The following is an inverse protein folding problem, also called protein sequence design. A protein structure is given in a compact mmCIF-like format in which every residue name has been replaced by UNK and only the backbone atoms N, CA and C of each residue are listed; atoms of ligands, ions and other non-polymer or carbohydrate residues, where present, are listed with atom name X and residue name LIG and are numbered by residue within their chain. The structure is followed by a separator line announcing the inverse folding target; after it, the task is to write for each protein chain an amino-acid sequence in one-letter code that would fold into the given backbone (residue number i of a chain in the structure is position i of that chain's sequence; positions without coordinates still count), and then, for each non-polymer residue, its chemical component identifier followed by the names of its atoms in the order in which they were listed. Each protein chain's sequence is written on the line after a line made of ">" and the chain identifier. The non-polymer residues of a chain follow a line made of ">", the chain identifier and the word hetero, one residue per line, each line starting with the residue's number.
data_IF_165165966696
#
_entry.id   IF_165165966696
#
_cell.length_a   1.000
_cell.length_b   1.000
_cell.length_c   1.000
_cell.angle_alpha   90.00
_cell.angle_beta   90.00
_cell.angle_gamma   90.00
#
_symmetry.space_group_name_H-M   'P 1'
#
loop_
_entity.id
_entity.type
_entity.pdbx_description
1 polymer ?
#
# COMPACT_ATOMS: atom_id res chain seq x y z
N UNK A 1 27.98 -0.78 -10.42
CA UNK A 1 27.20 0.02 -9.38
C UNK A 1 25.87 -0.48 -9.62
N UNK A 2 24.76 -0.86 -8.99
CA UNK A 2 23.51 -0.39 -9.43
C UNK A 2 23.32 0.68 -8.91
N UNK A 3 22.39 1.39 -9.81
CA UNK A 3 21.78 2.82 -9.07
C UNK A 3 20.64 2.78 -8.15
N UNK A 4 21.18 3.85 -7.05
CA UNK A 4 20.01 3.75 -6.01
C UNK A 4 18.38 3.97 -6.19
N UNK A 5 17.62 2.60 -5.70
CA UNK A 5 16.54 2.79 -6.26
C UNK A 5 15.66 4.31 -5.63
N UNK A 6 14.84 4.33 -6.41
CA UNK A 6 13.90 5.91 -5.68
C UNK A 6 12.51 5.45 -4.90
N UNK A 7 12.56 5.82 -3.53
CA UNK A 7 11.71 5.78 -2.42
C UNK A 7 10.53 7.19 -2.41
N UNK A 8 9.49 7.26 -2.34
CA UNK A 8 8.51 7.78 -2.06
C UNK A 8 7.74 7.42 -1.04
N UNK A 9 6.89 8.24 -0.06
CA UNK A 9 6.13 7.49 0.78
C UNK A 9 5.16 8.79 0.72
N UNK A 10 3.69 7.88 0.87
CA UNK A 10 2.42 7.82 1.21
C UNK A 10 1.47 7.68 2.35
N UNK A 11 0.59 8.23 2.87
CA UNK A 11 -0.08 7.94 4.19
C UNK A 11 -1.45 8.04 4.01
N UNK A 12 -2.28 6.93 3.83
CA UNK A 12 -3.83 6.81 3.58
C UNK A 12 -4.37 6.28 4.68
N UNK A 13 -5.83 6.56 5.27
CA UNK A 13 -6.50 5.94 5.85
C UNK A 13 -7.84 5.45 4.90
N UNK A 14 -8.22 4.57 5.52
CA UNK A 14 -9.36 3.99 5.12
C UNK A 14 -10.47 4.28 5.12
N UNK A 15 -11.63 5.30 5.00
CA UNK A 15 -12.76 5.67 5.52
C UNK A 15 -13.82 4.51 5.54
N UNK A 16 -14.51 4.17 7.07
CA UNK A 16 -15.65 3.40 6.97
C UNK A 16 -17.18 4.39 5.81
N UNK A 17 -17.81 4.04 5.37
CA UNK A 17 -18.82 4.79 4.88
C UNK A 17 -20.57 4.50 5.65
N UNK A 18 -20.46 4.22 7.05
CA UNK A 18 -21.08 4.45 7.68
C UNK A 18 -21.01 5.52 8.91
N UNK A 19 -21.07 6.46 8.81
CA UNK A 19 -21.46 7.28 10.39
C UNK A 19 -22.23 8.67 9.52
N UNK A 20 -23.34 8.97 9.78
CA UNK A 20 -24.09 9.85 9.85
C UNK A 20 -23.41 11.29 10.79
N UNK A 21 -23.48 12.40 9.51
CA UNK A 21 -23.49 13.49 9.61
C UNK A 21 -24.13 14.62 10.82
N UNK A 22 -23.47 14.80 11.73
CA UNK A 22 -24.73 15.82 12.68
C UNK A 22 -24.39 17.38 12.15
N UNK A 23 -25.89 18.30 12.44
CA UNK A 23 -25.78 19.42 11.83
C UNK A 23 -25.20 20.91 12.52
N UNK A 24 -24.59 21.45 11.78
CA UNK A 24 -23.61 23.12 12.89
C UNK A 24 -24.53 23.83 13.01
N UNK A 25 -24.13 24.50 14.11
CA UNK A 25 -24.57 25.88 14.29
C UNK A 25 -23.10 26.58 14.37
N UNK A 26 -23.85 27.57 14.83
CA UNK A 26 -23.56 28.97 14.20
C UNK A 26 -22.12 29.72 15.96
N UNK A 27 -21.67 30.86 15.58
CA UNK A 27 -20.24 31.46 16.13
C UNK A 27 -20.43 31.93 17.36
N UNK A 28 -19.69 32.09 18.44
CA UNK A 28 -19.10 33.35 18.87
C UNK A 28 -17.92 33.28 19.84
N UNK A 29 -17.24 33.62 20.28
CA UNK A 29 -16.05 34.46 20.52
C UNK A 29 -15.62 34.17 22.21
N UNK A 30 -13.81 34.17 22.08
CA UNK A 30 -12.98 34.89 23.17
C UNK A 30 -12.80 34.09 24.49
N UNK A 31 -11.58 33.26 24.37
CA UNK A 31 -10.32 33.51 25.26
C UNK A 31 -10.49 33.47 26.98
N UNK A 32 -9.77 31.99 27.54
CA UNK A 32 -8.71 32.33 28.31
C UNK A 32 -7.91 30.57 27.72
N UNK A 33 -6.24 31.22 28.55
CA UNK A 33 -4.99 29.65 28.83
C UNK A 33 -5.49 28.83 29.56
N UNK A 34 -5.27 27.86 28.41
CA UNK A 34 -4.66 25.96 29.17
C UNK A 34 -3.16 25.57 28.27
N UNK A 35 -2.19 24.57 28.82
CA UNK A 35 -1.60 24.59 28.11
C UNK A 35 -1.69 23.23 27.07
N UNK A 36 -1.51 23.69 26.03
CA UNK A 36 -1.53 22.44 24.55
C UNK A 36 -0.72 21.30 24.46
N UNK A 37 -1.22 20.28 25.21
CA UNK A 37 -0.85 19.45 24.64
C UNK A 37 -0.80 19.16 22.70
N UNK A 38 0.03 18.89 22.10
CA UNK A 38 -0.20 18.87 21.02
C UNK A 38 -0.62 17.44 20.38
N UNK A 39 -2.71 17.32 20.66
CA UNK A 39 -2.55 15.89 19.78
C UNK A 39 -2.47 16.53 18.32
N UNK A 40 -1.62 15.44 17.78
CA UNK A 40 -1.55 15.03 16.51
C UNK A 40 -2.66 14.01 15.92
N UNK A 41 -3.88 15.24 15.19
CA UNK A 41 -4.82 13.99 14.63
C UNK A 41 -4.24 13.35 13.36
N UNK A 42 -4.41 11.91 12.86
CA UNK A 42 -4.53 11.79 11.75
C UNK A 42 -4.35 12.68 11.06
N UNK A 43 -5.16 13.50 10.82
CA UNK A 43 -5.46 14.54 9.54
C UNK A 43 -4.14 15.49 9.50
N UNK A 44 -3.06 15.51 10.35
CA UNK A 44 -2.10 16.46 9.92
C UNK A 44 -0.97 15.55 9.55
N UNK A 45 -0.76 14.29 9.18
CA UNK A 45 -0.13 13.73 8.35
C UNK A 45 -0.03 13.35 6.89
N UNK A 46 -1.38 13.96 6.41
CA UNK A 46 -1.68 13.39 5.54
C UNK A 46 -1.37 15.03 4.62
N UNK A 47 -0.59 15.54 4.37
CA UNK A 47 -0.41 16.75 4.06
C UNK A 47 0.87 16.65 3.05
N UNK A 48 1.12 15.79 2.01
CA UNK A 48 1.91 15.96 0.53
C UNK A 48 1.23 14.74 -0.57
N UNK A 49 1.03 16.47 -0.81
CA UNK A 49 0.70 16.49 -2.82
C UNK A 49 -1.03 15.86 -3.04
N UNK A 50 -1.60 16.79 -2.70
CA UNK A 50 -2.65 17.16 -4.40
C UNK A 50 -2.37 17.76 -4.63
N UNK A 51 -2.00 17.10 -6.34
CA UNK A 51 -2.12 17.86 -7.34
C UNK A 51 -3.68 18.19 -7.87
N UNK A 52 -3.64 19.97 -8.25
CA UNK A 52 -4.78 19.70 -8.92
C UNK A 52 -5.09 19.08 -10.28
N UNK A 53 -6.02 19.12 -10.18
CA UNK A 53 -7.15 18.01 -10.84
C UNK A 53 -7.39 18.43 -12.44
N UNK A 54 -6.85 19.38 -12.28
CA UNK A 54 -6.77 20.36 -13.93
C UNK A 54 -5.39 20.22 -14.77
N UNK A 55 -4.41 20.19 -13.71
CA UNK A 55 -3.43 19.59 -14.38
C UNK A 55 -2.66 18.03 -14.41
N UNK A 56 -3.81 17.78 -14.77
CA UNK A 56 -3.47 16.01 -15.15
C UNK A 56 -3.95 15.82 -16.60
N UNK A 57 -3.11 15.72 -17.59
CA UNK A 57 -3.62 15.73 -18.86
C UNK A 57 -4.78 14.40 -18.61
N UNK A 58 -5.86 14.45 -19.78
CA UNK A 58 -6.97 13.78 -19.82
C UNK A 58 -6.48 12.64 -20.43
N UNK A 59 -6.69 11.21 -20.09
CA UNK A 59 -6.20 10.20 -21.01
C UNK A 59 -7.20 9.95 -21.84
N UNK A 60 -8.00 10.56 -22.43
CA UNK A 60 -9.09 10.13 -23.61
C UNK A 60 -8.50 11.11 -24.72
N UNK A 61 -7.13 11.45 -25.22
CA UNK A 61 -6.45 12.00 -26.31
C UNK A 61 -5.09 10.68 -26.24
N UNK A 62 -5.46 9.70 -26.91
CA UNK A 62 -4.47 9.00 -27.55
C UNK A 62 -4.05 9.32 -28.75
N UNK A 63 -3.61 10.81 -28.88
CA UNK A 63 -2.92 10.98 -30.25
C UNK A 63 -2.17 9.64 -30.84
N UNK A 64 -1.90 9.68 -31.65
CA UNK A 64 -1.52 8.66 -32.40
C UNK A 64 0.19 8.39 -32.43
N UNK A 65 0.82 9.91 -31.66
CA UNK A 65 2.01 10.19 -32.26
C UNK A 65 2.89 9.73 -30.68
N UNK A 66 2.23 9.52 -29.44
CA UNK A 66 2.45 9.24 -27.79
C UNK A 66 3.46 7.68 -28.30
N UNK A 67 3.24 6.80 -29.23
CA UNK A 67 3.89 5.31 -29.63
C UNK A 67 5.62 5.50 -29.88
N UNK A 68 5.62 7.03 -31.12
CA UNK A 68 6.63 6.95 -31.46
C UNK A 68 7.71 7.78 -30.90
N UNK A 69 7.45 8.74 -29.47
CA UNK A 69 8.51 8.79 -28.54
C UNK A 69 9.04 8.18 -27.90
N UNK A 70 8.78 7.14 -27.63
CA UNK A 70 9.43 6.00 -27.25
C UNK A 70 10.42 5.46 -27.60
N UNK A 71 10.74 5.48 -29.25
CA UNK A 71 11.55 5.26 -29.88
C UNK A 71 13.04 5.82 -30.11
N UNK A 72 12.97 7.62 -29.60
CA UNK A 72 13.84 7.99 -30.16
C UNK A 72 14.45 9.10 -28.99
N UNK A 73 15.28 8.09 -27.68
CA UNK A 73 15.97 8.79 -27.32
C UNK A 73 17.63 8.40 -27.32
N UNK A 74 18.22 8.75 -28.43
CA UNK A 74 19.38 8.82 -28.49
C UNK A 74 20.04 10.30 -28.87
N UNK A 75 19.82 11.26 -27.53
CA UNK A 75 21.29 12.01 -27.90
C UNK A 75 20.82 13.09 -26.25
N UNK A 76 22.41 13.30 -25.90
CA UNK A 76 22.32 14.16 -24.36
C UNK A 76 22.42 15.50 -25.04
N UNK A 77 21.93 16.32 -23.71
CA UNK A 77 21.92 17.38 -23.63
C UNK A 77 21.36 17.97 -22.26
N UNK A 78 22.00 18.49 -21.50
CA UNK A 78 21.27 18.84 -19.61
C UNK A 78 20.05 19.78 -19.73
N UNK A 79 18.86 19.28 -19.58
CA UNK A 79 17.46 19.85 -19.51
C UNK A 79 17.43 19.96 -17.71
N UNK A 80 17.91 21.13 -17.58
CA UNK A 80 17.15 21.58 -16.22
C UNK A 80 15.77 22.33 -16.94
N UNK A 81 15.25 21.94 -16.24
CA UNK A 81 13.65 23.03 -15.72
C UNK A 81 12.35 21.47 -15.53
N UNK A 82 11.98 21.71 -14.26
CA UNK A 82 10.76 22.42 -13.80
C UNK A 82 9.58 21.66 -14.02
N UNK A 83 9.31 20.52 -14.83
CA UNK A 83 8.26 20.03 -15.28
C UNK A 83 8.25 18.64 -14.50
N UNK A 84 7.33 17.86 -13.75
CA UNK A 84 7.36 16.69 -13.24
C UNK A 84 7.20 15.68 -14.15
N UNK A 85 7.89 14.84 -14.18
CA UNK A 85 7.96 13.49 -15.21
C UNK A 85 6.35 12.76 -14.89
N UNK A 86 5.77 12.67 -15.61
CA UNK A 86 4.53 11.33 -15.79
C UNK A 86 5.19 10.64 -15.42
N UNK A 87 4.73 9.96 -14.23
CA UNK A 87 4.91 8.56 -13.70
C UNK A 87 4.29 7.61 -13.60
N UNK A 88 4.04 6.30 -13.91
CA UNK A 88 3.37 5.16 -14.14
C UNK A 88 3.87 3.92 -12.88
N UNK A 89 2.60 3.97 -12.12
CA UNK A 89 2.50 3.34 -10.83
C UNK A 89 1.62 2.03 -10.94
N UNK A 90 2.36 1.19 -10.80
CA UNK A 90 1.84 -0.26 -10.46
C UNK A 90 0.90 -0.20 -9.22
N UNK A 91 -0.15 -0.27 -8.54
CA UNK A 91 -1.00 -0.29 -7.23
C UNK A 91 -0.95 -1.32 -6.62
N UNK A 92 -0.48 -1.67 -5.65
CA UNK A 92 -0.07 -3.26 -4.58
C UNK A 92 0.53 -4.15 -5.83
N UNK A 93 1.16 -3.34 -6.92
CA UNK A 93 2.50 -4.29 -7.65
C UNK A 93 1.54 -4.20 -8.96
N UNK A 94 0.77 -5.68 -9.31
CA UNK A 94 -0.33 -5.82 -10.64
C UNK A 94 -1.75 -5.16 -10.64
N UNK A 95 -2.07 -4.53 -9.71
CA UNK A 95 -3.08 -3.62 -9.47
C UNK A 95 -3.80 -4.61 -8.21
N UNK A 96 -5.16 -4.38 -7.79
CA UNK A 96 -5.50 -4.72 -6.48
C UNK A 96 -6.14 -5.75 -6.87
N UNK A 97 -6.71 -6.65 -5.71
CA UNK A 97 -7.29 -7.45 -6.04
C UNK A 97 -9.23 -7.34 -5.37
N UNK A 98 -9.91 -7.75 -6.41
CA UNK A 98 -11.18 -7.20 -6.30
C UNK A 98 -11.83 -9.16 -6.48
N UNK A 99 -12.04 -9.50 -5.62
CA UNK A 99 -13.15 -10.94 -6.07
C UNK A 99 -14.35 -10.91 -5.93
N UNK A 100 -15.16 -10.06 -5.59
CA UNK A 100 -16.50 -10.21 -6.08
C UNK A 100 -16.42 -9.40 -8.05
N UNK A 101 -15.50 -9.01 -8.63
CA UNK A 101 -15.74 -8.41 -9.57
C UNK A 101 -15.64 -10.02 -11.08
N UNK A 102 -16.20 -10.08 -12.02
CA UNK A 102 -16.17 -10.51 -12.81
C UNK A 102 -15.28 -10.63 -14.13
N UNK A 103 -14.06 -9.75 -13.66
CA UNK A 103 -12.75 -9.52 -14.67
C UNK A 103 -11.63 -9.93 -13.97
N UNK A 104 -11.42 -11.32 -14.51
CA UNK A 104 -10.30 -11.96 -13.86
C UNK A 104 -9.34 -11.67 -13.85
N UNK A 105 -9.03 -10.26 -14.57
CA UNK A 105 -7.36 -9.64 -14.55
C UNK A 105 -7.36 -9.47 -12.75
N UNK A 106 -8.54 -8.96 -11.86
CA UNK A 106 -8.92 -8.64 -11.14
C UNK A 106 -7.88 -9.59 -9.74
N UNK A 107 -8.26 -10.79 -10.18
CA UNK A 107 -7.66 -12.16 -9.59
C UNK A 107 -6.46 -12.45 -10.21
N UNK A 108 -5.85 -12.46 -11.01
CA UNK A 108 -4.72 -12.90 -11.68
C UNK A 108 -3.50 -13.22 -10.68
N UNK A 109 -2.87 -12.13 -9.79
CA UNK A 109 -2.00 -12.54 -9.24
C UNK A 109 -2.53 -11.63 -7.68
N UNK A 110 -1.61 -12.40 -6.66
CA UNK A 110 -2.53 -11.96 -5.12
C UNK A 110 -1.38 -10.42 -5.21
N UNK A 111 -2.45 -9.62 -4.92
CA UNK A 111 -1.68 -7.94 -4.32
C UNK A 111 -0.54 -7.82 -3.50
N UNK A 112 -0.09 -6.92 -3.35
CA UNK A 112 0.92 -6.90 -2.25
C UNK A 112 2.26 -8.23 -2.39
N UNK A 113 2.11 -8.87 -3.25
CA UNK A 113 3.25 -9.70 -3.24
C UNK A 113 4.65 -9.35 -3.89
N UNK A 114 5.75 -9.86 -3.69
CA UNK A 114 6.94 -9.92 -4.74
C UNK A 114 7.26 -10.42 -5.68
N UNK A 115 6.02 -11.59 -6.40
CA UNK A 115 5.96 -11.57 -7.23
C UNK A 115 4.86 -10.81 -8.04
N UNK A 116 3.64 -10.18 -7.56
CA UNK A 116 3.01 -9.23 -8.43
C UNK A 116 4.01 -7.79 -8.67
N UNK A 117 4.74 -7.29 -7.93
CA UNK A 117 5.56 -6.63 -8.24
C UNK A 117 6.67 -6.55 -9.57
N UNK A 118 7.21 -8.07 -9.27
CA UNK A 118 7.70 -8.00 -10.73
C UNK A 118 7.09 -8.90 -11.79
N UNK A 119 6.19 -9.04 -11.54
CA UNK A 119 4.84 -9.07 -12.93
C UNK A 119 4.44 -7.66 -13.20
N UNK A 120 4.36 -6.51 -12.72
CA UNK A 120 4.06 -5.18 -12.85
C UNK A 120 5.21 -4.55 -13.61
N UNK A 121 6.69 -5.43 -13.45
CA UNK A 121 7.81 -4.87 -13.48
C UNK A 121 8.05 -5.53 -15.64
N UNK A 122 6.78 -5.95 -16.33
CA UNK A 122 6.10 -6.54 -17.33
C UNK A 122 6.50 -5.77 -18.16
N UNK A 123 5.52 -4.60 -17.59
CA UNK A 123 4.99 -3.08 -18.06
C UNK A 123 5.93 -2.19 -17.77
N UNK A 124 5.25 -0.89 -18.90
CA UNK A 124 5.81 0.94 -18.84
C UNK A 124 5.51 1.04 -17.53
N UNK A 125 6.27 0.46 -16.47
CA UNK A 125 5.32 1.26 -15.23
C UNK A 125 6.76 1.79 -14.33
N UNK A 126 7.22 3.05 -13.74
CA UNK A 126 8.35 3.47 -12.93
C UNK A 126 8.53 2.99 -11.80
N UNK A 127 7.09 2.64 -11.26
CA UNK A 127 7.08 2.35 -9.51
C UNK A 127 6.13 0.74 -9.63
N UNK A 128 6.40 0.72 -8.65
CA UNK A 128 5.23 0.08 -7.92
C UNK A 128 4.73 0.39 -6.26
N UNK A 129 3.60 0.28 -6.60
CA UNK A 129 2.98 1.00 -4.83
C UNK A 129 2.64 -0.01 -4.08
N UNK A 130 2.68 0.00 -2.53
CA UNK A 130 2.18 -1.14 -2.10
C UNK A 130 1.95 -0.65 -0.23
N UNK A 131 1.34 -1.18 0.26
CA UNK A 131 0.60 -0.78 1.93
C UNK A 131 1.38 -1.61 3.08
N UNK A 132 2.48 -0.60 3.73
CA UNK A 132 3.18 -1.26 5.02
C UNK A 132 2.29 -0.85 6.12
N UNK A 133 2.55 -1.91 6.98
CA UNK A 133 2.40 -2.15 8.40
C UNK A 133 3.47 -2.91 9.63
N UNK A 134 3.11 -2.63 10.86
CA UNK A 134 4.16 -3.17 11.21
C UNK A 134 3.59 -4.14 12.50
N UNK A 135 3.77 -5.51 12.14
CA UNK A 135 3.12 -6.62 13.21
C UNK A 135 3.78 -6.18 14.98
N UNK A 136 3.56 -6.65 15.44
CA UNK A 136 3.18 -6.44 17.39
C UNK A 136 4.63 -6.16 17.51
N UNK A 137 5.59 -7.28 17.01
CA UNK A 137 7.32 -7.51 17.14
C UNK A 137 8.13 -6.67 16.16
N UNK A 138 7.28 -5.62 16.21
CA UNK A 138 7.92 -4.37 15.34
C UNK A 138 8.78 -5.17 14.06
N UNK A 139 8.21 -5.79 13.03
CA UNK A 139 8.42 -5.98 11.56
C UNK A 139 7.81 -5.43 10.64
N UNK A 140 8.11 -4.74 10.00
CA UNK A 140 7.51 -3.94 8.18
C UNK A 140 6.89 -5.43 7.89
N UNK A 141 6.02 -5.31 7.24
CA UNK A 141 5.32 -6.43 6.37
C UNK A 141 4.60 -5.40 5.46
N UNK A 142 4.13 -6.34 4.42
CA UNK A 142 3.44 -5.84 3.28
C UNK A 142 2.34 -6.55 3.15
N UNK A 143 0.91 -5.46 3.59
CA UNK A 143 -0.29 -5.68 3.44
C UNK A 143 -1.36 -4.69 3.97
N UNK A 144 -2.54 -4.89 2.84
CA UNK A 144 -3.50 -3.37 2.80
C UNK A 144 -4.07 -3.67 3.71
N UNK A 145 -4.88 -5.05 4.51
CA UNK A 145 -6.41 -5.13 5.28
C UNK A 145 -6.08 -4.86 6.77
N UNK A 146 -6.69 -4.25 7.77
CA UNK A 146 -6.55 -4.14 8.86
C UNK A 146 -6.57 -5.49 9.55
N UNK A 147 -7.23 -6.71 8.87
CA UNK A 147 -7.98 -7.56 9.96
C UNK A 147 -7.27 -8.77 8.50
N UNK A 148 -6.89 -9.95 8.87
CA UNK A 148 -6.47 -11.14 8.44
C UNK A 148 -7.84 -12.13 8.86
N UNK A 149 -7.97 -12.97 7.76
CA UNK A 149 -8.86 -13.98 7.87
C UNK A 149 -8.49 -15.26 7.52
N UNK A 150 -8.62 -16.27 8.63
CA UNK A 150 -8.28 -17.99 8.13
C UNK A 150 -10.01 -18.48 8.57
N UNK A 151 -9.92 -19.66 8.34
CA UNK A 151 -10.90 -20.67 8.33
C UNK A 151 -9.71 -22.03 8.96
N UNK A 152 -10.03 -22.04 10.12
CA UNK A 152 -9.35 -23.86 10.83
C UNK A 152 -10.40 -24.79 11.12
N UNK A 153 -10.74 -25.60 10.45
CA UNK A 153 -11.77 -26.55 11.12
C UNK A 153 -13.34 -26.02 10.62
N UNK A 154 -13.39 -25.35 9.80
CA UNK A 154 -15.00 -25.16 9.69
C UNK A 154 -15.02 -23.48 10.71
N UNK A 155 -14.39 -23.35 11.15
CA UNK A 155 -14.36 -22.08 11.96
C UNK A 155 -13.61 -21.19 11.36
N UNK A 156 -13.99 -19.71 11.02
CA UNK A 156 -13.40 -18.13 10.60
C UNK A 156 -13.51 -17.52 11.94
N UNK A 157 -12.16 -17.59 11.82
CA UNK A 157 -10.87 -16.43 12.38
C UNK A 157 -10.47 -15.02 11.67
N UNK A 158 -10.41 -14.19 12.73
CA UNK A 158 -10.07 -13.01 12.10
C UNK A 158 -9.25 -12.43 13.13
N UNK A 159 -7.77 -12.02 12.84
CA UNK A 159 -7.10 -10.78 14.03
C UNK A 159 -6.75 -9.64 13.25
N UNK A 160 -6.04 -8.81 14.23
CA UNK A 160 -5.47 -7.86 13.44
C UNK A 160 -4.23 -7.77 13.24
N UNK A 161 -4.18 -7.04 12.34
CA UNK A 161 -2.73 -7.13 11.18
C UNK A 161 -1.40 -7.02 12.60
N UNK A 162 -1.97 -5.84 12.89
CA UNK A 162 -0.42 -5.29 13.74
C UNK A 162 -0.90 -6.01 15.28
N UNK A 163 -1.42 -7.00 15.26
CA UNK A 163 -1.46 -7.57 17.04
C UNK A 163 -0.91 -9.32 16.39
N UNK A 164 -0.27 -9.34 15.20
CA UNK A 164 0.09 -10.29 14.99
C UNK A 164 2.25 -10.59 15.19
N UNK A 165 2.78 -11.48 15.85
CA UNK A 165 4.06 -11.89 15.82
C UNK A 165 4.09 -11.78 13.96
N UNK A 166 5.11 -11.52 13.42
CA UNK A 166 6.17 -11.99 11.63
C UNK A 166 5.51 -13.37 11.49
N UNK A 167 5.84 -14.18 12.23
CA UNK A 167 6.39 -15.74 12.51
C UNK A 167 4.80 -15.90 12.23
N UNK A 168 3.85 -15.52 13.22
CA UNK A 168 2.72 -15.75 12.70
C UNK A 168 1.97 -15.36 11.42
N UNK A 169 2.25 -13.74 11.19
CA UNK A 169 1.57 -13.07 9.41
C UNK A 169 2.17 -14.38 8.46
N UNK A 170 3.34 -14.41 8.33
CA UNK A 170 3.48 -15.25 7.41
C UNK A 170 3.25 -16.63 7.12
N UNK A 171 2.31 -16.79 8.13
CA UNK A 171 1.77 -18.59 7.79
C UNK A 171 0.59 -18.17 7.02
N UNK A 172 -0.06 -17.09 6.75
CA UNK A 172 -0.99 -17.19 6.25
C UNK A 172 -0.75 -16.97 4.62
N UNK A 173 -1.77 -18.07 3.36
CA UNK A 173 -1.47 -17.70 2.40
C UNK A 173 -0.79 -18.94 1.67
N UNK A 174 -0.26 -19.07 0.86
CA UNK A 174 0.41 -20.25 -0.06
C UNK A 174 2.20 -19.91 1.09
N UNK A 175 2.66 -21.23 1.03
CA UNK A 175 4.27 -21.08 1.71
C UNK A 175 5.11 -20.98 0.78
N UNK A 176 6.73 -20.73 0.79
CA UNK A 176 7.61 -21.24 0.04
C UNK A 176 8.25 -22.40 0.21
N UNK A 177 8.13 -22.75 1.03
CA UNK A 177 8.47 -24.29 1.94
C UNK A 177 7.55 -24.91 0.55
N UNK A 178 8.12 -26.08 0.38
CA UNK A 178 7.40 -27.68 -0.42
C UNK A 178 6.72 -28.12 1.20
N UNK A 179 5.56 -28.68 0.41
CA UNK A 179 4.98 -29.13 1.88
C UNK A 179 4.84 -28.72 2.73
N UNK A 180 4.85 -27.44 3.65
CA UNK A 180 4.45 -26.95 4.47
C UNK A 180 2.75 -25.84 3.98
N UNK A 181 1.87 -26.34 4.56
CA UNK A 181 0.41 -25.66 4.36
C UNK A 181 0.74 -24.53 4.98
N UNK A 182 0.03 -23.20 4.84
CA UNK A 182 -0.10 -22.27 4.99
C UNK A 182 -1.58 -22.13 5.30
N UNK A 183 -2.12 -21.56 6.42
CA UNK A 183 -3.29 -21.07 6.49
C UNK A 183 -4.25 -20.27 5.45
N UNK A 184 -5.38 -20.76 5.54
CA UNK A 184 -6.28 -20.10 4.04
C UNK A 184 -6.18 -18.35 4.27
N UNK A 185 -6.12 -18.41 3.07
CA UNK A 185 -6.04 -16.44 3.41
C UNK A 185 -7.80 -16.45 2.90
N UNK A 186 -8.49 -15.56 3.62
CA UNK A 186 -10.30 -15.23 3.47
C UNK A 186 -10.00 -13.65 3.26
N UNK A 187 -10.86 -12.69 2.98
CA UNK A 187 -10.97 -11.55 2.70
C UNK A 187 -12.40 -11.01 3.16
N UNK A 188 -12.80 -10.32 3.83
CA UNK A 188 -13.93 -9.53 4.05
C UNK A 188 -14.42 -8.57 2.97
N UNK A 189 -15.46 -9.09 2.10
CA UNK A 189 -15.75 -8.17 1.65
C UNK A 189 -17.04 -7.06 1.96
N UNK A 190 -17.04 -5.86 1.02
CA UNK A 190 -17.72 -4.69 1.58
C UNK A 190 -19.28 -5.17 1.52
N UNK A 191 -19.73 -5.81 1.42
CA UNK A 191 -21.38 -6.60 1.97
C UNK A 191 -21.51 -7.38 3.51
N UNK A 192 -19.76 -7.82 3.56
CA UNK A 192 -19.83 -8.33 4.79
C UNK A 192 -19.90 -9.63 4.75
N UNK A 193 -19.78 -10.04 3.89
CA UNK A 193 -19.38 -12.05 3.71
C UNK A 193 -17.73 -11.88 3.69
N UNK A 194 -17.21 -12.93 4.18
CA UNK A 194 -16.07 -13.33 4.13
C UNK A 194 -16.05 -14.52 2.85
N UNK A 195 -15.27 -14.44 2.18
CA UNK A 195 -14.68 -15.56 1.17
C UNK A 195 -12.91 -15.55 1.05
N UNK A 196 -12.81 -17.06 0.26
CA UNK A 196 -11.81 -17.19 -0.02
C UNK A 196 -11.28 -16.40 -1.06
N UNK A 197 -10.10 -15.60 -0.46
CA UNK A 197 -9.23 -14.88 -1.15
C UNK A 197 -8.01 -15.94 -2.45
N UNK A 198 -8.95 -16.44 -3.23
CA UNK A 198 -8.26 -17.01 -3.94
C UNK A 198 -7.96 -16.17 -5.52
N UNK A 199 -6.74 -16.76 -6.36
CA UNK A 199 -5.80 -15.78 -6.90
C UNK A 199 -5.70 -17.24 -8.00
N UNK A 200 -5.21 -16.52 -9.50
CA UNK A 200 -4.95 -17.80 -10.30
C UNK A 200 -3.32 -18.13 -10.05
N UNK A 201 -2.79 -17.19 -9.69
CA UNK A 201 -1.38 -17.03 -9.63
C UNK A 201 -1.00 -16.84 -7.75
N UNK A 202 -0.54 -17.30 -7.11
CA UNK A 202 -0.32 -16.86 -6.05
C UNK A 202 1.35 -16.73 -5.38
N UNK A 203 0.99 -16.08 -4.47
CA UNK A 203 2.79 -16.16 -3.53
C UNK A 203 2.78 -15.71 -2.38
N UNK A 204 4.21 -16.34 -1.63
CA UNK A 204 3.66 -15.67 0.13
C UNK A 204 3.42 -14.57 0.36
N UNK A 205 3.25 -14.24 1.10
CA UNK A 205 2.87 -12.72 2.34
C UNK A 205 4.96 -12.70 2.56
N UNK A 206 4.97 -11.53 2.62
CA UNK A 206 6.44 -11.22 2.73
C UNK A 206 6.37 -9.49 3.48
N UNK A 207 7.49 -9.22 3.84
CA UNK A 207 7.95 -8.53 4.68
C UNK A 207 8.56 -6.95 3.72
N UNK A 208 8.67 -6.04 4.26
CA UNK A 208 9.31 -4.83 3.32
C UNK A 208 10.70 -5.03 2.52
N UNK A 209 11.62 -5.51 3.56
CA UNK A 209 12.67 -6.17 3.36
C UNK A 209 13.01 -7.07 2.31
N UNK A 210 12.29 -8.42 2.36
CA UNK A 210 11.91 -9.14 1.19
C UNK A 210 11.78 -8.56 0.04
N UNK A 211 11.00 -7.80 -0.32
CA UNK A 211 10.99 -6.40 -1.11
C UNK A 211 11.72 -6.03 -1.83
N UNK A 212 12.59 -5.24 -0.73
CA UNK A 212 13.75 -4.22 -1.33
C UNK A 212 14.89 -5.35 -1.89
N UNK A 213 15.17 -6.91 -1.44
CA UNK A 213 15.82 -7.65 -1.88
C UNK A 213 15.37 -8.29 -3.12
N UNK A 214 14.05 -8.59 -3.36
CA UNK A 214 13.62 -9.73 -4.37
C UNK A 214 13.03 -8.88 -5.63
N UNK A 215 12.35 -7.66 -5.36
CA UNK A 215 11.69 -6.85 -6.57
C UNK A 215 12.55 -6.57 -7.46
N UNK A 216 12.15 -6.34 -8.94
CA UNK A 216 13.21 -6.12 -9.98
C UNK A 216 13.92 -4.66 -9.68
N UNK A 217 14.98 -4.55 -9.95
CA UNK A 217 15.79 -3.00 -9.32
C UNK A 217 15.41 -2.12 -10.40
N UNK A 218 14.76 -2.13 -11.62
CA UNK A 218 14.68 -1.08 -12.50
C UNK A 218 13.39 -0.43 -11.64
N UNK A 219 12.38 -1.00 -11.20
CA UNK A 219 11.75 -0.34 -10.04
C UNK A 219 11.77 0.39 -9.04
N UNK A 220 11.01 1.70 -9.12
CA UNK A 220 11.22 2.19 -7.87
C UNK A 220 9.94 2.08 -6.50
N UNK A 221 9.98 2.70 -5.54
CA UNK A 221 8.85 1.91 -4.59
C UNK A 221 8.18 3.58 -4.20
N UNK A 222 6.56 3.17 -4.13
CA UNK A 222 5.90 3.94 -3.69
C UNK A 222 5.04 3.35 -2.36
N UNK A 223 5.84 3.82 -1.31
CA UNK A 223 5.39 3.15 0.25
C UNK A 223 4.43 3.63 0.56
N UNK A 224 2.86 3.03 0.89
CA UNK A 224 2.08 3.47 1.57
C UNK A 224 2.24 2.93 2.59
N UNK A 225 2.39 4.32 3.70
CA UNK A 225 2.09 3.75 5.22
C UNK A 225 0.53 3.83 5.67
N UNK A 226 0.70 1.82 6.35
CA UNK A 226 -0.89 1.81 6.80
C UNK A 226 -1.47 1.56 8.38
N UNK A 227 -2.20 2.55 8.11
CA UNK A 227 -2.74 2.73 9.65
C UNK A 227 -4.22 2.19 10.19
N UNK A 228 -4.45 1.88 10.87
CA UNK A 228 -6.35 1.44 11.01
C UNK A 228 -6.76 2.85 11.57
N UNK A 229 -7.63 3.68 10.53
CA UNK A 229 -8.63 4.75 11.02
C UNK A 229 -9.15 4.55 12.50
N UNK A 230 -9.27 3.40 12.59
CA UNK A 230 -10.55 3.32 13.93
C UNK A 230 -9.64 3.27 15.06
N UNK A 231 -8.16 2.99 14.67
CA UNK A 231 -7.46 3.33 16.37
C UNK A 231 -6.41 4.94 16.51
N UNK A 232 -6.86 5.24 17.84
CA UNK A 232 -5.83 6.26 18.28
C UNK A 232 -4.27 5.72 18.50
N UNK A 233 -3.53 6.20 17.59
CA UNK A 233 -1.98 5.86 17.33
C UNK A 233 -1.25 6.81 18.93
N UNK A 234 -0.76 6.73 19.73
CA UNK A 234 0.18 7.74 20.88
C UNK A 234 1.48 7.74 20.00
N UNK A 235 2.28 9.11 20.16
CA UNK A 235 3.57 9.53 19.73
C UNK A 235 4.30 8.66 19.82
N UNK A 236 4.95 7.63 20.54
CA UNK A 236 5.67 6.94 20.96
C UNK A 236 5.25 5.58 20.38
N UNK A 237 4.03 5.15 19.70
CA UNK A 237 3.98 3.95 18.96
C UNK A 237 4.17 4.12 17.66
N UNK A 238 3.75 5.52 16.94
CA UNK A 238 3.87 6.33 15.80
C UNK A 238 5.45 5.96 15.48
N UNK A 239 6.32 6.62 16.46
CA UNK A 239 7.47 6.61 16.50
C UNK A 239 8.26 5.07 16.46
N UNK A 240 7.88 4.49 17.22
CA UNK A 240 8.01 2.70 16.85
C UNK A 240 8.11 2.12 15.11
N UNK A 241 6.71 2.48 15.06
CA UNK A 241 6.14 1.65 13.84
C UNK A 241 7.25 2.55 12.67
N UNK A 242 7.21 3.99 12.54
CA UNK A 242 7.91 4.90 11.73
C UNK A 242 9.57 4.09 12.04
N UNK A 243 10.11 4.42 12.74
CA UNK A 243 11.80 3.55 13.41
C UNK A 243 11.86 1.90 12.23
N UNK A 244 11.21 1.60 12.88
CA UNK A 244 11.14 0.01 12.59
C UNK A 244 11.26 0.03 10.99
N UNK A 245 9.71 0.81 10.01
CA UNK A 245 10.03 0.67 8.50
C UNK A 245 11.54 1.98 8.19
N UNK A 246 11.73 2.44 8.43
CA UNK A 246 13.04 3.10 8.08
C UNK A 246 14.66 2.10 8.20
N UNK A 247 13.99 1.42 9.40
CA UNK A 247 15.55 0.88 9.68
C UNK A 247 15.69 -0.66 8.91
N UNK A 248 14.25 -0.86 8.13
CA UNK A 248 14.06 -1.96 7.00
C UNK A 248 14.93 -1.97 6.09
N UNK A 249 15.28 -0.28 5.25
CA UNK A 249 15.73 -0.02 4.40
C UNK A 249 17.76 -0.87 4.89
N UNK A 250 18.52 -0.84 5.99
CA UNK A 250 19.76 -0.46 6.17
C UNK A 250 19.66 -2.02 6.41
N UNK A 251 19.26 -3.28 6.62
CA UNK A 251 19.67 -4.69 6.57
C UNK A 251 19.75 -5.00 5.53
#
# INVERSE_FOLDING_TARGET
>A
MARPRHLQFSASGSPNPCAPTPPAPYYYRRRRLHLSHHRLSIATMAQLKAARVADVPTLDVVAPGLVEAATATKRGGPAAAGGGRFSVIGHRGKGMNALASPDRRMQEVRENTVRSFNDAARFPVDYVEFDVQVTKDGCPIIFHDNFIYTEENGNISQKRVTDLQLAEFLRYGPQNEQGKGGKPLLRKMKDGRVVNWNVQTDDALCTLQEAFENVNPRLGFNVELKFDDNLEYQEEELTRILQAILKARDL
#
